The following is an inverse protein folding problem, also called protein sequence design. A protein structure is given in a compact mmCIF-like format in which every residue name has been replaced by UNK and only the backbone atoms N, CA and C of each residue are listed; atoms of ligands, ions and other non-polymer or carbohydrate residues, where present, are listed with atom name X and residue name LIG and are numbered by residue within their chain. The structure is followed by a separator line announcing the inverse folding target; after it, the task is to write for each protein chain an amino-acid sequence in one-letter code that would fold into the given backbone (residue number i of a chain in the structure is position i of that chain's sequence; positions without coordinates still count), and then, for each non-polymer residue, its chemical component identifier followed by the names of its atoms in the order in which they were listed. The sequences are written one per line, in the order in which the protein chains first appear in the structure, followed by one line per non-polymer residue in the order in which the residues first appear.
data_IF_596498381744
#
_entry.id   IF_596498381744
#
_cell.length_a   1.000
_cell.length_b   1.000
_cell.length_c   1.000
_cell.angle_alpha   90.00
_cell.angle_beta   90.00
_cell.angle_gamma   90.00
#
_symmetry.space_group_name_H-M   'P 1'
#
loop_
_entity.id
_entity.type
_entity.pdbx_description
1 polymer ?
#
# COMPACT_ATOMS: atom_id res chain seq x y z
N UNK A 1 5.11 8.74 -0.35
CA UNK A 1 5.39 7.63 -0.27
C UNK A 1 5.12 6.48 1.16
N UNK A 2 5.66 7.00 2.56
CA UNK A 2 5.48 6.41 3.38
C UNK A 2 4.28 6.04 3.94
N UNK A 3 3.12 6.97 3.50
CA UNK A 3 1.73 6.66 4.04
C UNK A 3 1.44 5.60 2.98
N UNK A 4 1.65 5.53 1.45
CA UNK A 4 1.64 4.52 0.59
C UNK A 4 2.15 2.71 1.61
N UNK A 5 3.18 3.03 1.84
CA UNK A 5 3.84 1.80 2.47
C UNK A 5 2.86 1.27 3.87
N UNK A 6 2.34 2.36 4.89
CA UNK A 6 1.73 2.02 6.12
C UNK A 6 0.19 1.91 5.71
N UNK A 7 -0.11 2.04 4.66
CA UNK A 7 -1.51 1.87 4.08
C UNK A 7 -1.68 0.32 3.35
N UNK A 8 -0.96 0.23 1.73
CA UNK A 8 -0.76 -0.96 1.33
C UNK A 8 0.32 -2.55 2.15
N UNK A 9 -0.55 -2.88 2.59
CA UNK A 9 0.33 -4.35 3.07
C UNK A 9 -0.98 -4.97 3.79
N UNK A 10 -0.93 -6.18 3.85
CA UNK A 10 -1.23 -7.35 5.21
C UNK A 10 -0.93 -7.19 6.38
N UNK A 11 0.28 -6.57 6.70
CA UNK A 11 1.15 -6.26 7.94
C UNK A 11 -0.65 -6.50 9.20
N UNK A 12 -0.58 -7.31 10.11
CA UNK A 12 -1.58 -6.90 11.62
C UNK A 12 -0.53 -6.08 12.37
N UNK A 13 -1.29 -5.07 13.07
CA UNK A 13 -0.34 -4.53 14.84
C UNK A 13 -1.38 -5.09 15.13
N UNK A 14 -0.60 -5.45 16.50
CA UNK A 14 -0.83 -5.75 17.72
C UNK A 14 -1.62 -4.38 18.63
N UNK A 15 -2.75 -4.60 19.21
CA UNK A 15 -2.78 -3.39 20.21
C UNK A 15 -1.48 -2.99 21.29
N UNK A 16 -1.57 -1.81 21.11
CA UNK A 16 -0.61 -1.15 22.28
C UNK A 16 -1.30 -1.52 23.35
N UNK A 17 -0.43 -1.83 24.39
CA UNK A 17 -0.44 -2.48 25.29
C UNK A 17 -0.20 -1.12 26.78
N UNK A 18 -1.86 -0.52 27.20
CA UNK A 18 -1.80 1.07 27.35
C UNK A 18 -0.62 1.51 29.19
N UNK A 19 -0.86 0.21 29.52
CA UNK A 19 -0.44 0.43 30.92
C UNK A 19 1.04 0.34 30.80
N UNK A 20 1.94 -0.50 30.34
CA UNK A 20 3.04 -1.27 30.05
C UNK A 20 3.72 -0.68 29.15
N UNK A 21 3.04 -0.44 27.93
CA UNK A 21 4.17 -0.03 26.49
C UNK A 21 3.13 0.60 25.21
N UNK A 22 2.39 1.84 26.19
CA UNK A 22 1.82 2.36 25.16
C UNK A 22 1.89 2.97 23.96
N UNK A 23 3.04 3.06 23.47
CA UNK A 23 3.87 3.31 22.45
C UNK A 23 4.57 2.14 21.29
N UNK A 24 4.16 1.24 21.84
CA UNK A 24 4.99 -0.05 21.60
C UNK A 24 3.84 -0.66 20.27
N UNK A 25 4.38 -0.70 19.60
CA UNK A 25 3.79 -1.47 18.27
C UNK A 25 4.44 -2.37 17.72
N UNK A 26 3.90 -3.46 17.99
CA UNK A 26 4.14 -5.08 17.24
C UNK A 26 3.50 -5.14 15.92
N UNK A 27 4.07 -6.14 15.06
CA UNK A 27 3.83 -6.03 13.48
C UNK A 27 4.30 -7.47 13.67
N UNK A 28 3.04 -8.28 12.72
CA UNK A 28 2.64 -9.63 12.39
C UNK A 28 2.56 -9.54 11.11
N UNK A 29 3.50 -10.33 10.39
CA UNK A 29 2.88 -10.29 8.85
C UNK A 29 3.49 -11.82 8.34
N UNK A 30 3.33 -11.80 7.48
CA UNK A 30 3.22 -13.73 6.16
C UNK A 30 3.96 -13.47 5.49
N UNK A 31 4.65 -12.06 5.10
CA UNK A 31 5.68 -11.85 4.36
C UNK A 31 6.92 -11.21 5.18
N UNK A 32 8.21 -11.37 5.75
CA UNK A 32 9.04 -10.30 6.29
C UNK A 32 9.56 -8.94 5.88
N UNK A 33 9.07 -8.72 4.19
CA UNK A 33 8.90 -7.69 3.38
C UNK A 33 8.33 -6.75 3.77
N UNK A 34 7.32 -7.00 3.91
CA UNK A 34 6.03 -6.38 4.36
C UNK A 34 6.30 -5.77 5.85
N UNK A 35 6.22 -6.63 7.29
CA UNK A 35 6.89 -6.52 8.42
C UNK A 35 8.11 -5.05 8.13
N UNK A 36 9.08 -5.72 7.29
CA UNK A 36 10.34 -4.43 7.41
C UNK A 36 9.54 -3.02 6.52
N UNK A 37 8.81 -3.29 5.24
CA UNK A 37 8.31 -1.93 5.02
C UNK A 37 7.77 -1.18 5.98
N UNK A 38 6.72 -1.69 6.89
CA UNK A 38 6.02 -0.90 7.47
C UNK A 38 6.74 -0.98 8.60
N UNK A 39 7.34 -1.38 9.44
CA UNK A 39 8.72 -1.04 10.13
C UNK A 39 9.15 0.28 10.10
N UNK A 40 9.32 0.44 8.63
CA UNK A 40 10.54 1.50 8.27
C UNK A 40 9.70 2.83 8.33
N UNK A 41 7.95 2.73 7.37
CA UNK A 41 7.04 3.68 7.76
C UNK A 41 7.14 4.35 9.17
N UNK A 42 6.82 3.15 9.65
CA UNK A 42 7.09 3.89 11.50
C UNK A 42 8.33 4.62 12.11
N UNK A 43 9.55 3.70 11.89
CA UNK A 43 10.85 4.77 12.07
C UNK A 43 10.73 5.92 11.29
N UNK A 44 9.59 6.60 10.27
CA UNK A 44 10.00 7.26 10.08
C UNK A 44 8.79 8.40 10.21
N UNK A 45 8.03 7.51 11.35
CA UNK A 45 7.20 8.90 12.09
C UNK A 45 5.77 8.40 11.21
N UNK A 46 5.44 7.18 10.08
CA UNK A 46 4.51 6.99 9.49
C UNK A 46 4.07 5.52 10.16
N UNK A 47 3.52 5.01 11.42
CA UNK A 47 3.22 4.12 12.19
C UNK A 47 1.95 3.39 11.46
N UNK A 48 1.77 2.26 11.24
CA UNK A 48 0.75 1.84 11.31
C UNK A 48 -0.19 1.61 12.39
N UNK A 49 -1.51 2.04 12.92
CA UNK A 49 -1.80 1.58 14.51
C UNK A 49 -2.67 0.70 14.53
N UNK A 50 -3.26 0.54 13.54
CA UNK A 50 -4.31 -0.75 13.24
C UNK A 50 -5.43 -0.81 12.27
N UNK A 51 -6.02 -1.85 12.00
CA UNK A 51 -6.63 -2.07 11.00
C UNK A 51 -8.22 -2.58 11.86
N UNK A 52 -9.04 -2.14 11.42
CA UNK A 52 -10.52 -2.08 11.81
C UNK A 52 -11.05 -2.99 10.58
N UNK A 53 -12.75 -3.59 10.82
CA UNK A 53 -13.18 -4.18 9.55
C UNK A 53 -13.03 -3.18 8.08
N UNK A 54 -13.69 -1.76 8.31
CA UNK A 54 -13.74 -0.93 7.39
C UNK A 54 -12.85 0.36 7.71
N UNK A 55 -11.84 0.33 8.52
CA UNK A 55 -11.10 1.48 8.89
C UNK A 55 -9.65 0.91 8.66
N UNK A 56 -8.61 1.85 8.23
CA UNK A 56 -7.16 1.89 7.99
C UNK A 56 -6.59 3.27 9.56
N UNK A 57 -5.68 2.82 10.53
CA UNK A 57 -5.48 3.72 11.07
C UNK A 57 -4.19 3.75 11.14
N UNK A 58 -4.09 5.36 10.70
CA UNK A 58 -1.54 5.12 10.96
C UNK A 58 -2.05 6.88 11.79
N UNK A 59 -0.67 6.83 12.06
CA UNK A 59 -0.27 8.07 12.69
C UNK A 59 0.62 9.21 11.02
N UNK A 60 0.80 10.69 11.59
CA UNK A 60 1.58 10.87 9.91
C UNK A 60 2.26 12.18 11.29
N UNK A 61 3.19 11.79 11.50
CA UNK A 61 4.08 12.79 12.21
C UNK A 61 3.30 13.18 14.08
N UNK A 62 2.87 12.14 13.94
CA UNK A 62 2.42 12.79 15.32
C UNK A 62 0.39 12.88 15.09
N UNK A 63 0.19 13.13 14.05
CA UNK A 63 -1.09 13.51 13.89
C UNK A 63 -1.87 11.84 13.52
N UNK A 64 -2.66 11.72 14.11
CA UNK A 64 -3.62 10.83 13.61
C UNK A 64 -4.65 10.94 12.47
N UNK A 65 -4.22 9.85 11.40
CA UNK A 65 -5.12 9.50 10.12
C UNK A 65 -5.85 8.25 9.69
N UNK A 66 -7.07 8.71 9.52
CA UNK A 66 -8.02 7.66 9.38
C UNK A 66 -8.40 7.40 7.96
N UNK A 67 -8.02 6.12 7.47
CA UNK A 67 -8.73 6.00 6.27
C UNK A 67 -9.76 4.60 6.01
N UNK A 68 -10.78 4.88 5.01
CA UNK A 68 -11.84 4.31 5.16
C UNK A 68 -11.36 3.37 3.88
N UNK A 69 -11.55 1.94 4.59
CA UNK A 69 -10.87 0.68 3.57
C UNK A 69 -11.72 0.10 2.42
N UNK A 70 -11.39 0.40 1.17
CA UNK A 70 -12.80 -0.10 0.27
C UNK A 70 -12.46 -1.28 -0.81
N UNK A 71 -11.59 -1.63 -1.24
CA UNK A 71 -10.63 -2.90 -1.81
C UNK A 71 -9.38 -3.43 -1.68
N UNK A 72 -8.73 -4.63 -1.13
CA UNK A 72 -7.96 -4.81 -1.79
C UNK A 72 -7.62 -5.64 -2.24
N UNK A 73 -6.53 -5.57 -3.46
CA UNK A 73 -6.14 -6.53 -4.40
C UNK A 73 -5.07 -7.69 -3.91
N UNK A 74 -5.31 -8.63 -3.25
CA UNK A 74 -4.10 -9.11 -2.70
C UNK A 74 -2.92 -9.65 -3.97
N UNK A 75 -1.86 -9.78 -3.14
CA UNK A 75 -0.55 -10.18 -4.04
C UNK A 75 -1.00 -11.33 -3.72
N UNK A 76 -0.40 -11.89 -5.78
CA UNK A 76 -0.37 -13.34 -6.36
C UNK A 76 0.76 -13.46 -7.28
N UNK A 77 1.09 -14.72 -7.11
CA UNK A 77 2.61 -15.11 -8.29
C UNK A 77 2.31 -14.50 -9.66
N UNK A 78 1.37 -15.11 -9.84
CA UNK A 78 0.67 -13.87 -11.33
C UNK A 78 0.77 -12.76 -11.66
N UNK A 79 0.37 -11.70 -10.28
CA UNK A 79 -0.04 -10.41 -10.61
C UNK A 79 1.17 -9.86 -10.33
N UNK A 80 2.16 -10.09 -8.99
CA UNK A 80 3.43 -9.85 -8.99
C UNK A 80 3.37 -8.58 -8.44
N UNK A 81 2.24 -8.22 -8.00
CA UNK A 81 2.22 -6.48 -7.15
C UNK A 81 0.78 -6.96 -6.17
N UNK A 82 0.64 -5.65 -5.24
CA UNK A 82 -0.40 -6.01 -4.20
C UNK A 82 -1.27 -4.32 -4.69
N UNK A 83 -2.64 -4.28 -4.05
CA UNK A 83 -3.45 -2.48 -4.32
C UNK A 83 -4.21 -3.02 -3.24
N UNK A 84 -4.19 -1.58 -2.92
CA UNK A 84 -5.31 -1.01 -1.81
C UNK A 84 -5.77 0.14 -2.24
N UNK A 85 -7.56 0.41 -2.22
CA UNK A 85 -8.10 1.01 -2.36
C UNK A 85 -8.87 1.85 -1.20
N UNK A 86 -8.60 3.06 -0.71
CA UNK A 86 -8.73 3.80 0.44
C UNK A 86 -9.55 4.86 -0.01
N UNK A 87 -10.38 5.67 0.83
CA UNK A 87 -11.01 6.58 1.15
C UNK A 87 -10.23 7.76 2.19
N UNK A 88 -9.61 8.55 1.74
CA UNK A 88 -8.34 9.60 2.95
C UNK A 88 -10.08 10.10 3.78
N UNK A 89 -9.33 10.66 4.58
CA UNK A 89 -10.29 11.72 5.66
C UNK A 89 -11.49 12.83 4.50
N UNK A 90 -10.32 13.54 4.03
CA UNK A 90 -10.91 14.69 2.99
C UNK A 90 -11.75 14.15 1.89
N UNK A 91 -11.98 12.78 1.98
CA UNK A 91 -12.41 12.28 0.47
C UNK A 91 -12.32 11.80 -0.42
N UNK A 92 -11.02 11.79 -0.72
CA UNK A 92 -10.15 11.34 -2.06
C UNK A 92 -10.11 9.73 -1.91
N UNK A 93 -10.64 9.26 -3.06
CA UNK A 93 -10.40 7.93 -3.41
C UNK A 93 -8.64 7.84 -3.69
N UNK A 94 -7.82 7.24 -3.12
CA UNK A 94 -6.63 6.37 -3.49
C UNK A 94 -6.39 4.87 -3.68
N UNK A 95 -5.84 5.09 -5.07
CA UNK A 95 -5.45 3.88 -5.30
C UNK A 95 -4.16 3.55 -5.07
N UNK A 96 -3.25 2.65 -4.20
CA UNK A 96 -2.13 2.64 -3.95
C UNK A 96 -1.85 1.17 -4.39
N UNK A 97 -0.39 1.02 -4.99
CA UNK A 97 -0.22 -0.24 -5.68
C UNK A 97 1.23 -0.42 -4.93
N UNK A 98 1.38 -1.46 -4.83
CA UNK A 98 3.19 -1.91 -4.96
C UNK A 98 3.61 -3.58 -5.26
N UNK A 99 4.61 -3.75 -6.19
CA UNK A 99 4.81 -4.67 -7.13
C UNK A 99 6.10 -4.42 -7.68
N UNK A 100 6.80 -5.66 -8.45
CA UNK A 100 8.21 -5.80 -9.02
C UNK A 100 7.98 -4.62 -10.27
N UNK A 101 8.99 -4.14 -10.26
CA UNK A 101 9.10 -2.70 -11.17
C UNK A 101 8.52 -2.86 -12.22
N UNK A 102 9.17 -3.95 -13.15
CA UNK A 102 8.26 -4.54 -14.21
C UNK A 102 6.99 -4.47 -14.66
N UNK A 103 6.81 -4.75 -13.40
CA UNK A 103 4.71 -4.44 -13.27
C UNK A 103 4.60 -3.33 -13.22
N UNK A 104 4.83 -2.46 -12.54
CA UNK A 104 4.47 -1.17 -11.93
C UNK A 104 4.95 -0.27 -13.40
N UNK A 105 5.87 -0.52 -14.14
CA UNK A 105 6.36 0.82 -15.09
C UNK A 105 5.20 0.16 -16.41
N UNK A 106 4.69 -0.67 -16.40
CA UNK A 106 3.78 -0.97 -17.27
C UNK A 106 2.74 -0.30 -17.38
N UNK A 107 2.49 0.27 -15.94
CA UNK A 107 1.36 0.66 -15.62
C UNK A 107 1.20 2.41 -15.41
N UNK A 108 2.34 2.89 -15.44
CA UNK A 108 2.68 4.52 -15.09
C UNK A 108 1.82 4.57 -16.12
N UNK A 109 1.57 5.96 -16.04
CA UNK A 109 1.02 7.02 -16.92
C UNK A 109 2.00 7.45 -17.91
N UNK A 110 1.80 8.16 -19.23
CA UNK A 110 2.90 8.32 -20.17
C UNK A 110 3.25 9.91 -20.16
N UNK A 111 2.75 10.18 -19.14
CA UNK A 111 2.89 11.77 -18.70
C UNK A 111 4.00 11.58 -16.83
N UNK A 112 4.54 10.56 -16.90
CA UNK A 112 5.34 10.43 -15.73
C UNK A 112 6.28 11.36 -16.36
N UNK A 113 7.11 12.02 -15.33
CA UNK A 113 8.76 12.78 -15.61
C UNK A 113 9.99 11.66 -15.83
N UNK A 114 10.28 11.40 -17.29
CA UNK A 114 11.18 11.20 -17.77
C UNK A 114 12.56 10.93 -16.80
N UNK A 115 12.67 12.18 -15.89
CA UNK A 115 13.72 12.04 -15.62
C UNK A 115 13.61 11.00 -14.22
N UNK A 116 12.63 11.36 -13.09
CA UNK A 116 12.15 10.67 -12.40
C UNK A 116 12.57 9.25 -12.45
N UNK A 117 11.81 8.86 -13.77
CA UNK A 117 11.37 7.40 -13.99
C UNK A 117 13.32 6.49 -14.47
N UNK A 118 14.00 7.46 -15.15
CA UNK A 118 15.42 6.98 -15.37
C UNK A 118 16.41 7.09 -14.11
N UNK A 119 15.73 8.21 -12.90
CA UNK A 119 16.60 7.82 -12.23
C UNK A 119 16.52 6.73 -11.01
N UNK A 120 15.05 6.62 -10.89
CA UNK A 120 14.19 5.01 -10.12
C UNK A 120 14.58 3.67 -10.79
N UNK A 121 15.04 4.40 -12.08
CA UNK A 121 15.33 2.85 -12.43
C UNK A 121 16.90 2.23 -12.01
N UNK A 122 18.14 3.05 -12.26
CA UNK A 122 19.23 3.42 -12.31
C UNK A 122 19.29 2.95 -10.29
N UNK A 123 18.95 3.86 -9.33
CA UNK A 123 18.56 3.28 -8.30
C UNK A 123 18.43 1.69 -7.82
N UNK A 124 17.36 1.56 -8.47
CA UNK A 124 16.96 -0.06 -8.43
C UNK A 124 17.52 -0.94 -8.98
N UNK A 125 18.30 -0.96 -9.99
CA UNK A 125 19.58 -1.39 -10.99
C UNK A 125 20.62 -1.58 -9.63
N UNK A 126 20.90 -0.37 -9.33
CA UNK A 126 21.83 -0.33 -8.15
C UNK A 126 21.81 -1.34 -7.33
N UNK A 127 20.52 -1.13 -6.46
CA UNK A 127 20.15 -2.01 -5.20
C UNK A 127 20.25 -3.69 -5.43
N UNK A 128 19.68 -4.04 -6.76
CA UNK A 128 19.32 -5.42 -7.50
C UNK A 128 20.67 -5.84 -7.24
N UNK A 129 21.41 -5.27 -8.07
CA UNK A 129 22.97 -5.39 -8.15
C UNK A 129 23.74 -5.83 -7.07
N UNK A 130 23.36 -5.28 -6.13
CA UNK A 130 23.83 -5.18 -4.40
C UNK A 130 23.20 -6.25 -3.79
N UNK A 131 21.77 -7.48 -4.18
CA UNK A 131 21.58 -8.15 -3.81
C UNK A 131 20.16 -7.82 -2.43
N UNK A 132 19.89 -6.68 -2.93
CA UNK A 132 18.60 -6.07 -2.59
C UNK A 132 17.80 -6.40 -3.09
N UNK A 133 16.17 -6.89 -2.37
CA UNK A 133 15.08 -7.38 -2.89
C UNK A 133 14.43 -5.98 -3.08
N UNK A 134 13.74 -5.74 -4.40
CA UNK A 134 13.35 -4.17 -5.04
C UNK A 134 11.78 -4.48 -5.16
N UNK A 135 11.60 -2.97 -4.79
CA UNK A 135 9.77 -3.03 -5.20
C UNK A 135 9.61 -1.51 -5.38
N UNK A 136 8.61 -1.35 -6.55
CA UNK A 136 8.09 -0.18 -6.77
C UNK A 136 6.88 0.13 -5.97
N UNK A 137 6.50 1.32 -5.85
CA UNK A 137 5.14 1.74 -5.63
C UNK A 137 4.90 2.91 -6.24
N UNK A 138 3.61 2.78 -6.37
CA UNK A 138 3.29 4.14 -7.33
C UNK A 138 1.74 4.46 -6.53
N UNK A 139 0.60 5.56 -6.70
CA UNK A 139 -0.19 5.55 -6.33
C UNK A 139 -1.33 6.54 -7.20
N UNK A 140 -2.12 6.47 -7.38
CA UNK A 140 -3.28 7.06 -8.22
C UNK A 140 -4.81 7.51 -7.41
N UNK A 141 -4.98 8.95 -7.25
CA UNK A 141 -6.19 9.61 -7.49
C UNK A 141 -7.25 9.07 -8.31
N UNK A 142 -8.09 8.51 -7.45
CA UNK A 142 -9.67 8.16 -8.72
C UNK A 142 -10.93 8.97 -8.16
N UNK A 143 -11.58 8.96 -9.41
CA UNK A 143 -12.92 9.58 -9.66
C UNK A 143 -13.75 8.74 -8.45
N UNK A 144 -14.86 9.60 -8.63
CA UNK A 144 -15.70 8.63 -7.34
C UNK A 144 -16.34 7.60 -8.54
N UNK A 145 -16.97 8.64 -9.60
CA UNK A 145 -17.71 7.66 -10.89
C UNK A 145 -16.93 6.53 -11.63
N UNK A 146 -15.48 6.59 -11.63
CA UNK A 146 -14.46 6.03 -12.56
C UNK A 146 -14.85 4.38 -10.85
N UNK A 147 -14.12 4.88 -9.75
CA UNK A 147 -14.59 3.82 -9.32
C UNK A 147 -15.54 2.95 -8.64
N UNK A 148 -17.17 3.55 -8.74
CA UNK A 148 -18.44 3.04 -8.23
C UNK A 148 -18.15 2.03 -9.63
N UNK A 149 -17.91 2.40 -10.84
CA UNK A 149 -18.04 1.34 -12.28
C UNK A 149 -17.17 0.08 -12.27
N UNK A 150 -15.98 0.56 -11.25
CA UNK A 150 -15.29 -0.41 -11.03
C UNK A 150 -15.36 -1.34 -10.11
N UNK A 151 -15.63 -1.02 -9.42
CA UNK A 151 -15.92 -1.65 -7.70
C UNK A 151 -17.27 -2.80 -8.41
N UNK A 152 -18.63 -2.49 -8.76
CA UNK A 152 -19.36 -2.98 -9.70
C UNK A 152 -18.91 -4.48 -10.56
N UNK A 153 -18.01 -4.08 -11.49
CA UNK A 153 -17.95 -5.03 -12.56
C UNK A 153 -16.54 -6.14 -11.65
N UNK A 154 -16.10 -5.77 -10.37
CA UNK A 154 -15.25 -6.43 -9.75
C UNK A 154 -15.97 -7.22 -9.53
N UNK A 155 -17.36 -7.19 -8.43
CA UNK A 155 -18.23 -7.51 -7.63
C UNK A 155 -19.07 -8.84 -8.22
N UNK A 156 -19.48 -8.20 -9.45
CA UNK A 156 -19.63 -9.21 -10.48
C UNK A 156 -19.05 -10.16 -11.41
N UNK A 157 -17.85 -10.12 -11.76
CA UNK A 157 -16.44 -10.95 -11.58
C UNK A 157 -16.33 -11.63 -10.69
N UNK A 158 -16.28 -11.64 -9.16
CA UNK A 158 -16.33 -12.55 -8.36
C UNK A 158 -17.32 -13.56 -7.40
N UNK A 159 -18.76 -12.55 -8.58
CA UNK A 159 -19.91 -13.61 -8.00
C UNK A 159 -19.70 -14.52 -9.17
N UNK A 160 -19.27 -14.17 -10.22
CA UNK A 160 -19.26 -15.28 -11.59
C UNK A 160 -18.93 -16.69 -11.08
N UNK A 161 -19.40 -17.77 -11.32
CA UNK A 161 -19.53 -19.56 -10.88
C UNK A 161 -18.52 -19.66 -12.39
N UNK A 162 -18.09 -19.17 -13.57
CA UNK A 162 -17.24 -19.31 -14.33
C UNK A 162 -16.47 -18.52 -14.66
N UNK A 163 -14.58 -19.02 -14.87
CA UNK A 163 -13.74 -18.42 -14.91
C UNK A 163 -13.89 -18.01 -16.67
#
# INVERSE_FOLDING_TARGET
FFRALAVCHSVLADKPEPQERPYHLEYKAESPDEAALVAAARDVGFPFVGKQRDTIDIEVLGQPERFTHMKTLEFSGARKRMSVIVRASDGRLILYCKGADSVIYERLAKDVDPALKEKTTKDMDFFANGGLRTLCIGYRVLEEDEFLRWVQTYEDAQSAINN
#
